data_IF_826362587832
#
_entry.id   IF_826362587832
#
_cell.length_a   1.000
_cell.length_b   1.000
_cell.length_c   1.000
_cell.angle_alpha   90.00
_cell.angle_beta   90.00
_cell.angle_gamma   90.00
#
_symmetry.space_group_name_H-M   'P 1'
#
loop_
_entity.id
_entity.type
_entity.pdbx_description
1 polymer ?
#
# COMPACT_ATOMS: atom_id res chain seq x y z
N UNK A 1 -10.38 36.32 34.21
CA UNK A 1 -10.11 36.88 32.60
C UNK A 1 -9.27 36.99 32.22
N UNK A 2 -8.54 36.30 30.82
CA UNK A 2 -8.56 35.37 30.24
C UNK A 2 -7.22 34.25 29.99
N UNK A 3 -7.51 32.73 30.24
CA UNK A 3 -6.19 32.25 29.60
C UNK A 3 -6.32 32.52 28.43
N UNK A 4 -5.14 32.74 27.99
CA UNK A 4 -4.89 32.35 26.54
C UNK A 4 -4.20 30.99 26.37
N UNK A 5 -5.38 30.19 26.14
CA UNK A 5 -5.06 28.63 25.37
C UNK A 5 -4.27 29.19 24.10
N UNK A 6 -2.95 29.08 23.98
CA UNK A 6 -2.07 28.49 23.19
C UNK A 6 -2.33 27.84 21.81
N UNK A 7 -2.88 27.26 21.54
CA UNK A 7 -3.06 26.30 20.12
C UNK A 7 -2.20 25.90 20.01
N UNK A 8 -1.66 24.75 20.49
CA UNK A 8 -0.77 23.93 20.07
C UNK A 8 -1.14 23.38 18.66
N UNK A 9 -0.64 24.23 18.07
CA UNK A 9 -0.54 23.86 16.49
C UNK A 9 1.14 22.41 16.48
N UNK A 10 0.39 21.42 17.19
CA UNK A 10 1.48 20.16 16.86
C UNK A 10 1.59 19.45 15.34
N UNK A 11 1.58 19.41 14.98
CA UNK A 11 1.94 19.22 13.17
C UNK A 11 1.20 17.72 14.01
N UNK A 12 -0.05 17.10 13.51
CA UNK A 12 -0.21 16.12 13.60
C UNK A 12 0.66 15.36 12.69
N UNK A 13 1.90 14.25 13.17
CA UNK A 13 1.93 13.15 11.69
C UNK A 13 1.08 13.06 10.69
N UNK A 14 0.51 13.88 10.10
CA UNK A 14 -0.05 12.82 8.97
C UNK A 14 0.41 11.30 8.91
N UNK A 15 0.21 10.53 9.51
CA UNK A 15 0.60 9.40 9.29
C UNK A 15 0.95 8.68 7.85
N UNK A 16 1.88 9.35 7.01
CA UNK A 16 1.84 9.10 5.72
C UNK A 16 2.16 7.53 5.63
N UNK A 17 0.86 6.93 5.33
CA UNK A 17 0.63 5.31 5.53
C UNK A 17 1.51 4.98 4.37
N UNK A 18 2.76 4.05 5.52
CA UNK A 18 3.78 4.37 4.00
C UNK A 18 3.62 3.26 3.09
N UNK A 19 3.78 3.56 1.98
CA UNK A 19 4.43 2.78 0.71
C UNK A 19 4.12 1.49 1.31
N UNK A 20 3.43 0.36 1.43
CA UNK A 20 3.64 -0.82 1.91
C UNK A 20 4.45 -1.86 0.87
N UNK A 21 5.40 -2.12 1.58
CA UNK A 21 7.38 -2.38 0.77
C UNK A 21 6.61 -4.47 0.07
N UNK A 22 7.29 -4.83 -0.49
CA UNK A 22 7.46 -6.14 -0.77
C UNK A 22 7.50 -7.28 0.82
N UNK A 23 8.36 -6.69 1.60
CA UNK A 23 7.71 -7.22 2.46
C UNK A 23 6.99 -7.49 3.87
N UNK A 24 6.26 -6.35 3.67
CA UNK A 24 4.74 -6.30 4.33
C UNK A 24 3.94 -7.02 3.59
N UNK A 25 4.46 -7.40 2.14
CA UNK A 25 3.42 -8.36 1.48
C UNK A 25 3.67 -9.32 2.01
N UNK A 26 4.71 -10.18 1.34
CA UNK A 26 5.91 -11.52 2.32
C UNK A 26 5.32 -11.84 3.74
N UNK A 27 5.37 -10.64 4.45
CA UNK A 27 4.94 -10.70 5.74
C UNK A 27 3.13 -11.42 6.05
N UNK A 28 2.20 -10.58 5.27
CA UNK A 28 0.51 -11.11 5.26
C UNK A 28 0.67 -12.34 4.45
N UNK A 29 1.26 -12.64 3.57
CA UNK A 29 1.23 -13.90 2.95
C UNK A 29 1.80 -15.30 3.85
N UNK A 30 2.92 -14.98 4.76
CA UNK A 30 3.29 -15.69 5.70
C UNK A 30 2.21 -15.73 6.96
N UNK A 31 1.68 -14.92 7.18
CA UNK A 31 0.45 -15.06 8.18
C UNK A 31 -0.76 -15.64 7.54
N UNK A 32 -0.97 -16.29 6.70
CA UNK A 32 -1.86 -16.55 5.90
C UNK A 32 -3.08 -15.95 5.00
N UNK A 33 -2.43 -14.93 4.55
CA UNK A 33 -3.12 -13.53 3.74
C UNK A 33 -3.31 -14.27 2.18
N UNK A 34 -4.46 -14.14 1.33
CA UNK A 34 -4.00 -14.29 -0.11
C UNK A 34 -4.39 -13.34 -0.72
N UNK A 35 -3.48 -13.19 -2.24
CA UNK A 35 -3.68 -11.86 -3.06
C UNK A 35 -4.81 -12.48 -3.23
N UNK A 36 -6.19 -11.56 -3.79
CA UNK A 36 -6.85 -10.91 -4.37
C UNK A 36 -6.53 -10.68 -6.08
N UNK A 37 -6.62 -11.89 -7.24
CA UNK A 37 -6.11 -11.16 -8.37
C UNK A 37 -7.85 -11.19 -9.42
N UNK A 38 -7.24 -9.72 -10.28
CA UNK A 38 -6.27 -9.42 -10.69
C UNK A 38 -5.48 -8.58 -9.76
N UNK A 39 -4.44 -8.60 -9.93
CA UNK A 39 -4.20 -7.09 -9.25
C UNK A 39 -3.88 -6.05 -10.18
N UNK A 40 -4.40 -4.93 -9.27
CA UNK A 40 -4.78 -3.46 -10.04
C UNK A 40 -3.26 -2.67 -10.37
N UNK A 41 -2.78 -2.51 -11.37
CA UNK A 41 -2.16 -1.35 -12.04
C UNK A 41 -2.94 -0.16 -11.92
N UNK A 42 -2.58 1.20 -11.10
CA UNK A 42 -3.10 2.56 -11.11
C UNK A 42 -1.99 3.58 -10.93
N UNK A 43 -1.92 4.67 -12.10
CA UNK A 43 -1.09 5.57 -11.28
C UNK A 43 -0.96 6.07 -9.89
N UNK A 44 0.61 6.17 -9.40
CA UNK A 44 0.66 7.37 -8.10
C UNK A 44 0.05 8.20 -7.77
N UNK A 45 -1.14 8.20 -7.09
CA UNK A 45 -1.54 9.53 -6.61
C UNK A 45 -0.51 10.59 -6.41
N UNK A 46 0.13 9.87 -5.23
CA UNK A 46 1.08 10.34 -4.53
C UNK A 46 2.49 10.88 -5.58
N UNK A 47 2.53 10.43 -6.43
CA UNK A 47 3.65 10.57 -7.73
C UNK A 47 2.89 11.00 -9.19
N UNK A 48 1.95 11.89 -9.08
CA UNK A 48 1.31 12.38 -10.12
C UNK A 48 2.03 13.19 -11.17
N UNK A 49 3.96 13.30 -10.50
CA UNK A 49 4.46 14.37 -11.62
C UNK A 49 5.36 13.07 -12.31
N UNK A 50 6.05 11.82 -11.48
CA UNK A 50 6.47 10.74 -12.23
C UNK A 50 5.91 9.80 -13.14
N UNK A 51 4.51 9.70 -13.32
CA UNK A 51 3.58 8.77 -13.84
C UNK A 51 3.91 7.03 -13.75
N UNK A 52 5.07 7.24 -12.51
CA UNK A 52 5.01 6.17 -11.79
C UNK A 52 3.79 5.11 -11.63
N UNK A 53 3.84 3.90 -11.90
CA UNK A 53 2.40 3.18 -11.41
C UNK A 53 2.84 2.54 -10.45
N UNK A 54 1.33 2.21 -9.52
CA UNK A 54 1.88 1.43 -8.66
C UNK A 54 0.59 0.24 -7.97
N UNK A 55 0.86 -0.75 -7.86
CA UNK A 55 0.38 -2.34 -7.86
C UNK A 55 -0.48 -1.88 -6.52
N UNK A 56 -1.88 -2.09 -6.60
CA UNK A 56 -3.28 -2.08 -5.32
C UNK A 56 -3.05 -3.44 -5.34
N UNK A 57 -2.39 -4.44 -4.36
CA UNK A 57 -2.62 -5.77 -4.05
C UNK A 57 -3.77 -5.37 -2.50
N UNK A 58 -5.02 -6.32 -2.75
CA UNK A 58 -6.52 -6.48 -1.99
C UNK A 58 -5.55 -7.80 -1.18
N UNK A 59 -5.35 -7.84 0.05
CA UNK A 59 -5.37 -9.23 0.56
C UNK A 59 -6.32 -10.01 1.05
N UNK A 60 -6.48 -10.81 1.32
CA UNK A 60 -7.90 -11.53 2.12
C UNK A 60 -7.68 -12.76 3.20
N UNK A 61 -8.48 -12.56 4.12
CA UNK A 61 -8.36 -13.70 5.10
C UNK A 61 -9.68 -14.01 6.20
N UNK A 62 -10.22 -15.05 5.59
CA UNK A 62 -11.49 -15.42 6.26
C UNK A 62 -11.92 -13.81 6.04
N UNK A 63 -13.47 -13.26 6.82
CA UNK A 63 -14.14 -11.80 6.76
C UNK A 63 -12.94 -10.60 6.50
N UNK A 64 -11.71 -10.83 6.70
CA UNK A 64 -10.65 -9.40 6.16
C UNK A 64 -10.23 -9.25 5.25
N UNK A 65 -10.41 -7.90 5.00
CA UNK A 65 -9.84 -7.47 3.85
C UNK A 65 -8.51 -6.11 4.46
N UNK A 66 -7.67 -6.06 3.08
CA UNK A 66 -6.58 -5.49 3.73
C UNK A 66 -5.97 -4.89 2.31
N UNK A 67 -5.57 -3.78 2.18
CA UNK A 67 -4.68 -3.37 0.91
C UNK A 67 -3.28 -3.03 1.26
N UNK A 68 -2.58 -3.78 0.21
CA UNK A 68 -1.05 -2.82 0.46
C UNK A 68 -0.75 -2.15 -1.07
N UNK A 69 -0.40 -1.19 -0.81
CA UNK A 69 0.05 -0.17 -2.56
C UNK A 69 1.51 -0.48 -2.81
N UNK A 70 1.99 -0.63 -3.46
CA UNK A 70 3.49 -1.32 -3.76
C UNK A 70 4.03 -0.12 -5.19
N UNK A 71 4.92 0.51 -5.01
CA UNK A 71 5.36 0.76 -6.28
C UNK A 71 5.50 -0.13 -7.25
N UNK A 72 5.27 0.14 -8.67
CA UNK A 72 5.92 -0.49 -9.78
C UNK A 72 7.36 -0.73 -9.94
N UNK A 73 8.11 -2.06 -9.74
CA UNK A 73 9.64 -2.07 -9.35
C UNK A 73 9.38 -3.65 -9.71
N UNK A 74 11.04 -3.86 -10.18
CA UNK A 74 11.10 -5.19 -11.01
C UNK A 74 10.76 -6.75 -9.46
N UNK A 75 11.23 -6.17 -8.59
CA UNK A 75 10.57 -7.41 -7.25
C UNK A 75 9.85 -7.40 -6.88
N UNK A 76 8.84 -6.36 -7.23
CA UNK A 76 7.07 -6.80 -7.00
C UNK A 76 6.64 -7.80 -8.60
N UNK A 77 7.10 -7.12 -9.85
CA UNK A 77 6.94 -7.09 -10.96
C UNK A 77 6.67 -8.97 -11.03
N UNK A 78 8.57 -9.99 -10.62
CA UNK A 78 8.75 -10.81 -10.88
C UNK A 78 8.14 -11.71 -10.04
N UNK A 79 7.61 -11.17 -8.45
CA UNK A 79 6.90 -11.79 -7.74
C UNK A 79 5.78 -12.49 -8.05
N UNK A 80 4.29 -11.34 -8.66
CA UNK A 80 3.68 -11.44 -9.35
C UNK A 80 3.37 -12.46 -10.50
N UNK A 81 4.61 -12.30 -11.34
CA UNK A 81 4.77 -13.35 -12.32
C UNK A 81 4.82 -14.73 -12.08
N UNK A 82 5.84 -14.73 -10.95
CA UNK A 82 6.20 -16.59 -10.57
C UNK A 82 5.07 -16.74 -9.92
N UNK A 83 3.78 -16.30 -9.61
CA UNK A 83 2.86 -16.92 -8.76
C UNK A 83 1.53 -16.91 -9.39
N UNK A 84 1.85 -16.42 -10.78
CA UNK A 84 0.83 -16.06 -12.74
C UNK A 84 0.06 -15.29 -11.85
N UNK A 85 -0.05 -14.17 -11.41
CA UNK A 85 -1.21 -13.58 -10.85
C UNK A 85 -1.37 -12.65 -11.74
N UNK A 86 -2.35 -12.43 -12.80
CA UNK A 86 -2.42 -11.30 -13.26
C UNK A 86 -2.28 -9.40 -13.12
N UNK A 87 -1.64 -8.63 -13.85
CA UNK A 87 -2.05 -7.24 -13.50
C UNK A 87 -2.54 -6.56 -14.26
N UNK A 88 -3.49 -5.90 -13.80
CA UNK A 88 -4.93 -4.92 -15.14
C UNK A 88 -4.92 -3.21 -14.54
#
# INVERSE_FOLDING_TARGET
MTSNTRCSDQPTPATSTQPHDLGTLLMLIAQGWQIESPVLARLSWAQRRSGELAYHIILTRAAQRSLVVIPSGPAIHHFLDDLNIPIT
#
